data_IF_799909105779
#
_entry.id   IF_799909105779
#
_cell.length_a   1.000
_cell.length_b   1.000
_cell.length_c   1.000
_cell.angle_alpha   90.00
_cell.angle_beta   90.00
_cell.angle_gamma   90.00
#
_symmetry.space_group_name_H-M   'P 1'
#
loop_
_entity.id
_entity.type
_entity.pdbx_description
1 polymer ?
#
# COMPACT_ATOMS: atom_id res chain seq x y z
N UNK A 1 33.23 -30.61 -15.64
CA UNK A 1 32.14 -30.04 -16.25
C UNK A 1 31.55 -29.24 -15.20
N UNK A 2 31.30 -27.78 -15.38
CA UNK A 2 30.73 -27.02 -14.48
C UNK A 2 29.23 -27.10 -14.03
N UNK A 3 28.87 -27.48 -13.03
CA UNK A 3 27.03 -27.55 -13.06
C UNK A 3 26.76 -26.50 -13.63
N UNK A 4 25.79 -27.01 -14.41
CA UNK A 4 24.57 -26.24 -15.32
C UNK A 4 24.33 -25.16 -13.91
N UNK A 5 24.06 -23.49 -14.16
CA UNK A 5 23.49 -23.31 -13.41
C UNK A 5 22.08 -23.01 -13.01
N UNK A 6 21.64 -23.98 -12.07
CA UNK A 6 20.43 -24.21 -12.07
C UNK A 6 18.90 -23.19 -12.68
N UNK A 7 17.90 -23.72 -13.24
CA UNK A 7 17.12 -22.67 -13.45
C UNK A 7 16.50 -22.21 -12.15
N UNK A 8 16.24 -20.91 -12.18
CA UNK A 8 15.30 -20.50 -11.31
C UNK A 8 13.52 -20.88 -11.35
N UNK A 9 13.60 -21.13 -10.21
CA UNK A 9 12.32 -21.91 -10.11
C UNK A 9 11.02 -20.63 -9.91
N UNK A 10 11.78 -19.37 -9.38
CA UNK A 10 10.70 -18.09 -9.60
C UNK A 10 11.92 -16.70 -10.04
N UNK A 11 11.69 -16.48 -10.48
CA UNK A 11 12.25 -14.83 -10.74
C UNK A 11 10.51 -13.55 -10.46
N UNK A 12 11.29 -13.13 -9.66
CA UNK A 12 10.54 -11.41 -9.28
C UNK A 12 11.45 -10.04 -9.82
N UNK A 13 10.45 -9.36 -10.74
CA UNK A 13 10.92 -7.91 -11.04
C UNK A 13 9.87 -7.14 -10.43
N UNK A 14 10.94 -6.14 -9.94
CA UNK A 14 9.37 -4.83 -9.10
C UNK A 14 10.01 -3.76 -9.95
N UNK A 15 8.86 -3.22 -10.52
CA UNK A 15 8.86 -1.72 -11.23
C UNK A 15 8.50 -0.85 -10.39
N UNK A 16 9.56 0.07 -10.64
CA UNK A 16 9.19 0.94 -8.98
C UNK A 16 8.66 2.16 -9.83
N UNK A 17 7.93 2.82 -11.00
CA UNK A 17 7.45 3.34 -11.62
C UNK A 17 5.65 2.71 -11.84
N UNK A 18 4.44 2.93 -11.64
CA UNK A 18 4.32 4.41 -11.25
C UNK A 18 4.79 5.35 -10.20
N UNK A 19 4.63 4.39 -9.53
CA UNK A 19 4.65 4.72 -7.86
C UNK A 19 5.59 6.09 -7.69
N UNK A 20 7.15 5.96 -7.96
CA UNK A 20 8.00 6.75 -7.43
C UNK A 20 7.46 7.96 -8.56
N UNK A 21 6.68 8.15 -9.85
CA UNK A 21 6.59 9.53 -10.29
C UNK A 21 5.37 10.06 -10.02
N UNK A 22 4.52 9.21 -9.37
CA UNK A 22 3.10 9.92 -8.90
C UNK A 22 3.35 10.47 -7.60
N UNK A 23 4.50 10.08 -6.66
CA UNK A 23 4.79 10.86 -5.44
C UNK A 23 5.37 12.40 -6.13
N UNK A 24 5.41 12.89 -7.08
CA UNK A 24 5.90 14.07 -7.66
C UNK A 24 5.00 14.36 -8.69
N UNK A 25 4.14 13.80 -9.33
CA UNK A 25 3.38 14.39 -10.24
C UNK A 25 2.05 14.08 -10.05
N UNK A 26 0.94 15.35 -10.58
CA UNK A 26 -0.74 14.86 -10.06
C UNK A 26 -0.85 13.68 -10.92
N UNK A 27 -2.18 12.81 -10.27
CA UNK A 27 -2.84 11.73 -10.66
C UNK A 27 -3.78 12.46 -12.09
N UNK A 28 -3.55 11.65 -12.94
CA UNK A 28 -4.18 11.67 -14.10
C UNK A 28 -3.36 12.59 -15.25
N UNK A 29 -2.38 13.05 -14.38
CA UNK A 29 -1.47 14.14 -15.09
C UNK A 29 -0.78 13.17 -16.86
N UNK A 30 -0.29 14.22 -17.59
CA UNK A 30 0.51 13.43 -18.75
C UNK A 30 1.51 12.51 -18.28
N UNK A 31 2.56 12.78 -17.62
CA UNK A 31 3.75 12.76 -16.94
C UNK A 31 3.08 11.24 -15.88
N UNK A 32 2.02 11.26 -15.23
CA UNK A 32 1.73 10.04 -15.03
C UNK A 32 1.15 9.01 -15.81
N UNK A 33 0.33 9.07 -17.29
CA UNK A 33 0.34 8.36 -18.25
C UNK A 33 1.51 8.03 -18.63
N UNK A 34 2.19 8.80 -18.85
CA UNK A 34 4.03 8.72 -19.60
C UNK A 34 4.35 7.56 -18.74
N UNK A 35 4.60 7.18 -17.20
CA UNK A 35 5.15 6.52 -16.26
C UNK A 35 4.32 5.17 -16.40
N UNK A 36 3.11 5.63 -16.74
CA UNK A 36 2.47 4.22 -16.74
C UNK A 36 2.26 3.54 -18.35
N UNK A 37 2.70 3.93 -19.11
CA UNK A 37 3.22 3.99 -20.83
C UNK A 37 4.74 2.67 -20.53
N UNK A 38 5.55 3.74 -19.66
CA UNK A 38 7.25 3.21 -19.42
C UNK A 38 6.75 1.84 -18.58
N UNK A 39 5.96 1.40 -17.43
CA UNK A 39 5.84 0.17 -16.94
C UNK A 39 5.21 -0.85 -18.01
N UNK A 40 3.80 0.14 -18.89
CA UNK A 40 3.16 -1.29 -19.76
C UNK A 40 4.23 -1.71 -20.81
N UNK A 41 5.32 -0.73 -21.03
CA UNK A 41 6.51 -1.29 -22.02
C UNK A 41 7.41 -2.50 -21.06
N UNK A 42 8.25 -2.32 -20.53
CA UNK A 42 8.83 -3.26 -19.53
C UNK A 42 7.57 -4.66 -19.05
N UNK A 43 6.20 -4.59 -18.83
CA UNK A 43 5.51 -5.82 -18.70
C UNK A 43 5.37 -6.71 -20.10
N UNK A 44 5.33 -5.59 -21.18
CA UNK A 44 4.89 -6.00 -22.47
C UNK A 44 6.49 -6.83 -23.05
N UNK A 45 7.77 -6.59 -22.82
CA UNK A 45 9.22 -7.13 -23.12
C UNK A 45 8.82 -8.87 -21.82
N UNK A 46 8.66 -8.49 -20.49
CA UNK A 46 8.80 -9.79 -19.87
C UNK A 46 7.29 -10.92 -20.43
N UNK A 47 6.51 -10.22 -20.83
CA UNK A 47 5.26 -11.29 -21.17
C UNK A 47 6.03 -11.81 -22.81
N UNK A 48 6.32 -11.15 -23.52
CA UNK A 48 6.99 -11.91 -24.81
C UNK A 48 7.70 -12.70 -24.46
N UNK A 49 8.89 -12.04 -23.55
CA UNK A 49 9.98 -13.61 -23.25
C UNK A 49 9.18 -14.66 -22.40
N UNK A 50 8.30 -14.04 -22.08
CA UNK A 50 7.73 -15.54 -21.36
C UNK A 50 7.17 -16.44 -22.58
N UNK A 51 6.32 -15.83 -23.60
CA UNK A 51 5.69 -16.34 -24.88
C UNK A 51 6.57 -17.22 -25.28
N UNK A 52 7.80 -16.74 -25.73
CA UNK A 52 8.98 -17.45 -26.53
C UNK A 52 9.44 -18.28 -25.65
N UNK A 53 9.74 -18.46 -24.18
CA UNK A 53 10.14 -19.87 -23.85
C UNK A 53 9.04 -20.44 -23.08
N UNK A 54 7.90 -20.53 -23.52
CA UNK A 54 6.53 -21.45 -23.95
C UNK A 54 6.67 -21.79 -25.04
N UNK A 55 7.14 -21.43 -26.31
CA UNK A 55 7.02 -22.03 -27.37
C UNK A 55 8.20 -22.77 -27.43
N UNK A 56 9.49 -22.68 -26.43
CA UNK A 56 10.73 -23.36 -26.52
C UNK A 56 10.19 -24.68 -25.27
N UNK A 57 9.00 -24.79 -24.95
CA UNK A 57 9.03 -26.11 -24.01
C UNK A 57 8.92 -25.72 -22.68
N UNK A 58 8.93 -24.37 -22.20
CA UNK A 58 8.78 -24.30 -20.47
C UNK A 58 7.57 -24.06 -20.21
N UNK A 59 7.51 -24.51 -18.97
CA UNK A 59 6.03 -24.29 -18.11
C UNK A 59 5.82 -23.01 -17.38
N UNK A 60 5.54 -22.11 -17.72
CA UNK A 60 5.95 -20.67 -16.92
C UNK A 60 4.58 -19.82 -16.42
N UNK A 61 4.52 -19.62 -15.38
CA UNK A 61 2.81 -18.96 -14.67
C UNK A 61 4.10 -17.37 -14.64
N UNK A 62 2.86 -16.64 -15.65
CA UNK A 62 3.29 -15.14 -15.30
C UNK A 62 2.37 -14.45 -14.49
N UNK A 63 2.54 -13.89 -13.44
CA UNK A 63 2.14 -13.19 -12.64
C UNK A 63 2.03 -11.09 -12.76
N UNK A 64 1.48 -10.55 -13.12
CA UNK A 64 1.60 -9.47 -13.22
C UNK A 64 0.58 -8.35 -11.94
N UNK A 65 1.22 -7.61 -11.34
CA UNK A 65 -0.06 -7.15 -10.40
C UNK A 65 0.50 -5.64 -9.97
N UNK A 66 0.10 -5.10 -8.65
CA UNK A 66 0.51 -4.04 -7.72
C UNK A 66 -0.01 -4.63 -6.59
N UNK A 67 1.46 -4.06 -5.85
CA UNK A 67 0.94 -3.90 -3.96
C UNK A 67 -0.31 -3.37 -3.50
N UNK A 68 -0.18 -1.85 -4.19
CA UNK A 68 -0.99 -1.41 -3.94
C UNK A 68 -1.80 -0.03 -5.26
N UNK A 69 -2.57 0.92 -4.57
CA UNK A 69 -3.30 1.97 -5.73
C UNK A 69 -2.42 3.29 -4.96
N UNK A 70 -3.23 4.64 -5.32
CA UNK A 70 -3.00 5.50 -5.11
C UNK A 70 -4.08 6.93 -4.64
N UNK A 71 -3.94 7.91 -4.22
CA UNK A 71 -4.83 8.16 -4.03
C UNK A 71 -4.48 9.96 -3.86
N UNK A 72 -5.33 10.98 -4.58
CA UNK A 72 -4.89 12.14 -4.69
C UNK A 72 -4.75 13.08 -3.52
N UNK A 73 -3.40 13.84 -3.19
CA UNK A 73 -3.56 14.28 -1.97
C UNK A 73 -4.08 15.53 -2.61
N UNK A 74 -5.02 16.16 -1.17
CA UNK A 74 -5.57 17.09 -1.55
C UNK A 74 -5.59 18.06 -0.26
N UNK A 75 -5.19 17.62 0.75
CA UNK A 75 -4.67 18.89 1.85
C UNK A 75 -3.50 18.07 2.71
N UNK A 76 -2.92 18.58 3.57
CA UNK A 76 -1.91 17.67 4.80
C UNK A 76 -2.42 18.20 6.32
N UNK A 77 -1.99 17.70 7.30
CA UNK A 77 -2.21 18.07 9.01
C UNK A 77 -0.84 17.31 9.34
N UNK A 78 -0.31 18.00 10.49
CA UNK A 78 0.37 17.80 10.83
C UNK A 78 -0.03 17.44 12.49
N UNK A 79 0.30 16.06 12.53
CA UNK A 79 -0.47 14.96 14.21
C UNK A 79 0.48 15.71 15.01
N UNK A 80 1.56 16.29 15.13
CA UNK A 80 2.34 16.57 15.83
C UNK A 80 2.51 17.80 15.87
N UNK A 81 1.52 18.79 15.38
CA UNK A 81 1.43 20.43 15.93
C UNK A 81 0.03 20.18 16.27
N UNK A 82 -0.96 19.11 16.53
CA UNK A 82 -2.23 18.85 16.38
C UNK A 82 -1.83 18.10 18.21
N UNK A 83 -1.13 17.34 18.17
CA UNK A 83 -1.01 16.80 19.78
C UNK A 83 -0.10 17.56 20.62
N UNK A 84 0.85 18.53 20.44
CA UNK A 84 1.81 20.09 20.75
C UNK A 84 0.42 20.92 21.37
N UNK A 85 -0.46 21.12 20.35
CA UNK A 85 -1.65 22.59 20.97
C UNK A 85 -2.94 21.69 22.10
N UNK A 86 -3.00 19.95 22.22
CA UNK A 86 -2.89 19.69 23.20
C UNK A 86 -2.50 19.36 24.42
N UNK A 87 -1.34 20.21 24.51
CA UNK A 87 -0.25 20.22 25.84
C UNK A 87 0.32 18.86 25.68
N UNK A 88 0.77 17.88 24.93
CA UNK A 88 1.58 16.87 24.68
C UNK A 88 2.90 17.11 24.49
N UNK A 89 3.38 18.35 23.94
CA UNK A 89 4.73 19.02 23.70
C UNK A 89 5.85 18.45 24.13
N UNK A 90 5.67 18.25 25.16
CA UNK A 90 6.71 17.69 26.20
C UNK A 90 7.44 16.16 25.99
N UNK A 91 5.77 15.59 26.01
CA UNK A 91 5.87 13.78 25.58
C UNK A 91 6.43 13.66 24.13
N UNK A 92 5.98 14.65 23.01
CA UNK A 92 7.09 14.23 21.93
C UNK A 92 8.31 15.06 21.86
N UNK A 93 8.55 16.05 22.63
CA UNK A 93 9.90 15.90 22.56
C UNK A 93 11.23 15.35 23.77
N UNK A 94 10.27 14.20 24.50
CA UNK A 94 11.11 13.52 25.29
C UNK A 94 10.93 11.99 24.29
N UNK A 95 10.20 11.59 23.08
CA UNK A 95 9.68 10.82 22.49
C UNK A 95 9.22 9.61 23.48
N UNK A 96 8.38 9.99 24.43
CA UNK A 96 7.08 9.03 25.16
C UNK A 96 5.87 9.44 24.60
N UNK A 97 5.42 10.03 23.13
CA UNK A 97 5.04 10.52 22.40
C UNK A 97 6.15 10.70 21.36
N UNK A 98 5.15 9.78 19.92
CA UNK A 98 5.73 9.64 18.42
C UNK A 98 4.50 9.35 17.45
N UNK A 99 5.15 10.18 16.35
CA UNK A 99 3.90 10.29 15.19
C UNK A 99 5.13 9.32 14.16
N UNK A 100 4.39 8.36 13.68
CA UNK A 100 4.91 7.74 12.10
C UNK A 100 4.30 7.95 11.11
N UNK A 101 4.04 9.00 10.07
CA UNK A 101 3.24 9.29 8.99
C UNK A 101 3.39 8.16 8.17
N UNK A 102 2.80 8.08 7.65
CA UNK A 102 2.24 6.54 6.51
C UNK A 102 1.22 7.45 5.15
N UNK A 103 2.02 8.37 5.07
CA UNK A 103 0.96 9.26 3.79
C UNK A 103 -0.34 9.45 3.83
N UNK A 104 -1.30 8.48 3.60
CA UNK A 104 -2.87 8.80 4.09
C UNK A 104 -3.17 8.22 5.36
N UNK A 105 -2.29 7.67 5.84
CA UNK A 105 -2.43 7.28 7.67
C UNK A 105 -1.64 7.91 8.46
N UNK A 106 -1.39 7.64 9.89
CA UNK A 106 -0.37 7.31 10.79
C UNK A 106 -0.16 6.45 11.76
N UNK A 107 0.61 6.36 12.43
CA UNK A 107 0.80 5.41 13.86
C UNK A 107 1.15 6.39 14.86
N UNK A 108 0.63 5.99 15.34
CA UNK A 108 0.87 6.90 17.14
C UNK A 108 1.30 5.58 18.17
N UNK A 109 2.69 6.17 18.63
CA UNK A 109 3.41 5.32 19.76
C UNK A 109 3.20 6.16 20.88
N UNK A 110 3.66 5.54 21.81
CA UNK A 110 3.84 5.98 23.13
C UNK A 110 4.71 4.91 24.13
N UNK A 111 5.30 5.38 25.11
CA UNK A 111 6.16 4.58 26.22
C UNK A 111 4.48 4.79 27.27
N UNK A 112 5.19 3.80 28.18
CA UNK A 112 4.15 3.77 29.53
C UNK A 112 3.80 5.22 30.29
N UNK A 113 4.89 6.32 30.20
CA UNK A 113 4.59 7.88 30.40
C UNK A 113 3.81 8.30 29.75
N UNK A 114 3.76 8.28 28.43
CA UNK A 114 2.86 8.84 27.47
C UNK A 114 1.77 8.63 26.98
N UNK A 115 1.69 7.21 27.44
CA UNK A 115 0.18 5.94 27.06
C UNK A 115 -1.22 6.93 27.60
N UNK A 116 -1.11 7.18 28.46
CA UNK A 116 -2.45 7.94 29.28
C UNK A 116 -2.96 9.17 28.53
N UNK A 117 -2.02 10.15 28.48
CA UNK A 117 -2.17 10.95 27.82
C UNK A 117 -2.71 11.08 26.72
N UNK A 118 -1.87 10.07 25.48
CA UNK A 118 -2.18 9.71 24.16
C UNK A 118 -3.63 9.17 24.46
N UNK A 119 -3.74 8.39 24.67
CA UNK A 119 -5.01 7.77 24.96
C UNK A 119 -6.67 8.82 24.74
N UNK A 120 -5.80 9.67 26.18
CA UNK A 120 -6.68 10.85 26.22
C UNK A 120 -7.42 11.74 25.34
N UNK A 121 -6.72 11.68 24.19
CA UNK A 121 -6.76 12.65 23.24
C UNK A 121 -7.22 12.13 21.90
N UNK A 122 -7.52 10.64 22.00
CA UNK A 122 -8.29 9.92 20.96
C UNK A 122 -9.58 10.18 20.33
N UNK A 123 -10.38 10.77 21.19
CA UNK A 123 -11.66 10.78 21.27
C UNK A 123 -11.95 12.25 20.75
N UNK A 124 -10.84 13.26 21.01
CA UNK A 124 -11.10 14.30 20.34
C UNK A 124 -10.55 14.48 18.65
N UNK A 125 -9.54 13.57 18.62
CA UNK A 125 -8.73 13.09 17.10
C UNK A 125 -9.91 12.32 15.99
N UNK A 126 -10.63 11.76 16.65
CA UNK A 126 -12.04 10.99 16.05
C UNK A 126 -12.63 11.96 15.50
N UNK A 127 -13.07 13.39 15.92
CA UNK A 127 -13.98 14.37 15.81
C UNK A 127 -13.12 15.32 14.52
N UNK A 128 -11.71 15.25 14.01
CA UNK A 128 -11.00 16.19 13.39
C UNK A 128 -11.58 15.68 11.97
N UNK A 129 -11.72 17.15 10.68
CA UNK A 129 -12.35 16.56 9.55
C UNK A 129 -11.13 15.78 8.78
N UNK A 130 -9.70 15.74 9.16
CA UNK A 130 -9.03 14.97 8.60
C UNK A 130 -9.09 13.61 8.72
N UNK A 131 -9.78 13.19 10.18
CA UNK A 131 -9.22 11.56 10.71
C UNK A 131 -10.62 11.15 10.37
N UNK A 132 -10.43 10.22 9.38
CA UNK A 132 -11.62 9.22 8.98
C UNK A 132 -11.80 7.81 9.64
N UNK A 133 -10.64 7.40 10.28
CA UNK A 133 -10.62 6.40 11.69
C UNK A 133 -9.63 6.34 12.56
N UNK A 134 -9.98 6.31 13.58
CA UNK A 134 -8.68 6.46 14.46
C UNK A 134 -9.25 5.51 15.31
N UNK A 135 -8.28 4.14 15.27
CA UNK A 135 -8.30 3.07 15.87
C UNK A 135 -7.35 2.81 16.85
N UNK A 136 -7.04 1.94 17.60
CA UNK A 136 -6.42 1.57 19.07
C UNK A 136 -7.18 0.13 19.67
N UNK A 137 -6.29 -0.11 20.49
CA UNK A 137 -6.70 -1.43 21.19
C UNK A 137 -6.20 -2.81 20.01
N UNK A 138 -7.09 -3.50 20.80
CA UNK A 138 -7.72 -4.90 20.30
C UNK A 138 -8.00 -4.59 18.63
N UNK A 139 -8.62 -3.38 18.32
CA UNK A 139 -9.02 -3.21 17.30
C UNK A 139 -8.34 -3.09 15.73
N UNK A 140 -6.88 -2.47 16.68
CA UNK A 140 -5.73 -2.79 15.46
C UNK A 140 -5.65 -3.21 14.38
N UNK A 141 -5.95 -5.00 15.17
CA UNK A 141 -5.60 -6.14 14.72
C UNK A 141 -6.25 -6.78 13.87
N UNK A 142 -7.67 -5.73 13.20
CA UNK A 142 -8.42 -5.99 12.00
C UNK A 142 -7.31 -5.55 10.87
N UNK A 143 -6.65 -4.31 11.01
CA UNK A 143 -5.82 -3.19 9.82
C UNK A 143 -4.77 -4.06 9.97
N UNK A 144 -4.57 -5.10 10.41
CA UNK A 144 -3.15 -6.06 10.45
C UNK A 144 -1.93 -5.06 11.48
N UNK A 145 -2.16 -4.37 12.18
CA UNK A 145 -1.49 -3.97 13.02
C UNK A 145 -1.48 -4.59 13.97
N UNK A 146 0.01 -5.06 14.47
CA UNK A 146 0.12 -5.22 15.74
C UNK A 146 0.17 -4.32 16.99
N UNK A 147 -1.01 -4.42 17.81
CA UNK A 147 -1.18 -3.77 19.40
C UNK A 147 0.18 -4.32 20.04
N UNK A 148 1.75 -3.93 19.37
CA UNK A 148 2.76 -4.29 19.84
C UNK A 148 3.80 -3.51 19.84
N UNK A 149 4.91 -3.40 20.35
CA UNK A 149 5.84 -2.53 20.50
C UNK A 149 5.80 -0.85 20.61
N UNK A 150 4.92 -0.73 21.31
CA UNK A 150 4.32 0.78 21.96
C UNK A 150 3.57 1.37 20.76
N UNK A 151 2.62 0.75 19.59
CA UNK A 151 1.93 1.24 19.26
C UNK A 151 0.46 1.29 20.07
N UNK A 152 0.07 2.42 20.14
CA UNK A 152 -1.50 3.04 20.70
C UNK A 152 -2.53 3.32 19.90
N UNK A 153 -1.93 3.83 18.28
CA UNK A 153 -3.35 3.90 17.61
C UNK A 153 -2.88 3.53 15.91
N UNK A 154 -3.81 3.85 15.36
CA UNK A 154 -3.29 3.92 13.75
C UNK A 154 -4.91 5.02 13.54
N UNK A 155 -4.12 5.92 12.60
CA UNK A 155 -5.08 7.13 12.00
C UNK A 155 -5.13 7.06 10.39
N UNK A 156 -6.66 6.78 10.16
CA UNK A 156 -6.49 6.89 8.76
C UNK A 156 -7.26 8.33 8.49
N UNK A 157 -6.55 9.07 7.28
CA UNK A 157 -6.49 10.55 6.97
C UNK A 157 -7.91 10.32 5.66
N UNK A 158 -8.33 11.56 6.13
CA UNK A 158 -10.46 11.88 5.73
C UNK A 158 -9.99 11.43 4.05
N UNK A 159 -11.20 11.50 3.33
CA UNK A 159 -11.13 11.47 2.28
C UNK A 159 -12.48 12.65 1.44
N UNK A 160 -12.47 13.16 0.78
CA UNK A 160 -13.47 14.25 0.08
C UNK A 160 -13.68 14.14 -1.26
N UNK A 161 -14.89 13.93 -1.82
CA UNK A 161 -15.37 13.25 -2.66
C UNK A 161 -14.79 13.50 -4.16
N UNK A 162 -14.51 15.23 -4.23
CA UNK A 162 -14.27 16.00 -5.08
C UNK A 162 -12.78 15.61 -6.01
N UNK A 163 -12.94 15.31 -7.35
CA UNK A 163 -11.92 14.88 -8.29
C UNK A 163 -10.84 16.28 -8.55
N UNK A 164 -9.87 15.43 -8.87
CA UNK A 164 -8.46 16.90 -8.82
C UNK A 164 -8.86 17.17 -10.16
N UNK A 165 -8.03 18.31 -10.73
CA UNK A 165 -7.99 18.72 -12.15
C UNK A 165 -7.92 18.03 -13.34
N UNK A 166 -7.40 16.60 -12.82
CA UNK A 166 -7.30 15.99 -14.16
C UNK A 166 -8.38 14.75 -14.27
N UNK A 167 -9.34 14.75 -13.22
CA UNK A 167 -10.80 14.17 -13.56
C UNK A 167 -10.57 12.84 -12.18
N UNK A 168 -9.58 12.73 -11.68
CA UNK A 168 -9.47 11.41 -10.67
C UNK A 168 -9.97 11.99 -9.88
N UNK A 169 -11.40 10.94 -9.33
CA UNK A 169 -11.98 11.24 -8.10
C UNK A 169 -11.35 11.25 -6.66
N UNK A 170 -12.04 11.80 -6.15
CA UNK A 170 -11.47 12.20 -4.57
C UNK A 170 -10.06 12.53 -4.29
N UNK A 171 -9.92 12.95 -3.18
CA UNK A 171 -9.05 13.81 -2.63
C UNK A 171 -8.82 13.17 -0.69
N UNK A 172 -7.32 12.76 -0.65
CA UNK A 172 -7.45 12.71 1.02
C UNK A 172 -6.36 13.76 1.74
N UNK A 173 -6.72 13.73 2.87
CA UNK A 173 -5.99 14.20 3.47
C UNK A 173 -4.51 13.43 4.01
N UNK A 174 -3.23 13.96 4.06
CA UNK A 174 -2.36 13.49 4.17
C UNK A 174 -0.99 13.97 5.75
N UNK A 175 -0.28 12.89 6.17
CA UNK A 175 0.39 13.36 7.39
C UNK A 175 1.54 14.08 6.93
N UNK A 176 1.52 15.23 7.45
CA UNK A 176 2.43 16.13 6.94
C UNK A 176 4.20 15.98 8.21
N UNK A 177 5.04 15.65 7.65
CA UNK A 177 6.18 15.80 8.12
C UNK A 177 7.19 17.31 8.02
N UNK A 178 6.60 18.16 8.54
CA UNK A 178 7.36 19.53 8.29
C UNK A 178 8.05 19.60 7.22
N UNK A 179 7.36 18.97 5.86
CA UNK A 179 7.84 19.46 4.64
C UNK A 179 6.93 19.64 3.62
N UNK A 180 7.28 20.49 2.70
CA UNK A 180 5.91 20.53 1.45
C UNK A 180 5.58 19.92 1.20
N UNK A 181 3.84 19.81 1.19
CA UNK A 181 3.21 18.61 0.72
C UNK A 181 3.24 19.11 -0.89
N UNK A 182 3.37 17.92 -1.80
CA UNK A 182 2.74 17.69 -3.30
C UNK A 182 1.38 17.50 -3.62
N UNK A 183 0.22 18.68 -3.39
CA UNK A 183 -0.77 18.59 -3.69
C UNK A 183 -1.14 18.16 -4.77
N UNK A 184 -2.19 17.71 -4.98
CA UNK A 184 -2.43 16.92 -6.47
C UNK A 184 -1.62 15.79 -6.98
N UNK A 185 -0.86 15.38 -6.25
CA UNK A 185 0.52 14.39 -6.46
C UNK A 185 -0.43 13.10 -5.73
N UNK A 186 0.27 11.82 -6.05
CA UNK A 186 -0.52 10.73 -5.67
C UNK A 186 0.16 10.05 -4.33
N UNK A 187 -0.40 9.84 -3.44
CA UNK A 187 0.34 9.25 -2.21
C UNK A 187 -0.74 7.87 -1.39
N UNK A 188 -0.29 7.27 -0.89
CA UNK A 188 -0.65 5.88 -0.37
C UNK A 188 -0.35 5.96 1.16
N UNK A 189 -0.66 4.79 1.86
CA UNK A 189 0.34 3.51 3.28
C UNK A 189 -1.33 3.93 4.36
N UNK A 190 -2.34 4.82 4.25
CA UNK A 190 -3.67 4.21 4.56
C UNK A 190 -4.76 2.99 4.24
N UNK A 191 -6.00 2.97 4.56
CA UNK A 191 -7.07 2.15 4.00
C UNK A 191 -8.25 2.33 3.01
N UNK A 192 -7.63 3.80 2.44
CA UNK A 192 -8.50 4.43 1.61
C UNK A 192 -9.33 2.95 0.15
N UNK A 193 -10.19 3.45 -0.26
CA UNK A 193 -10.90 2.45 -1.69
C UNK A 193 -9.73 2.15 -2.83
N UNK A 194 -9.08 3.55 -3.01
CA UNK A 194 -8.24 3.26 -4.11
C UNK A 194 -6.79 2.97 -4.15
N UNK A 195 -6.37 3.32 -2.45
CA UNK A 195 -5.53 2.77 -2.36
C UNK A 195 -5.01 1.33 -1.87
N UNK A 196 -6.01 0.76 -1.60
CA UNK A 196 -6.50 -0.86 -0.77
C UNK A 196 -6.68 -1.96 -2.15
N UNK A 197 -7.13 -1.26 -3.15
CA UNK A 197 -7.83 -2.43 -4.67
C UNK A 197 -6.58 -2.61 -5.38
N UNK A 198 -5.44 -2.97 -5.34
CA UNK A 198 -4.57 -3.08 -6.14
C UNK A 198 -5.00 -4.38 -7.42
N UNK A 199 -4.64 -4.61 -8.31
CA UNK A 199 -4.96 -5.64 -9.57
C UNK A 199 -3.72 -6.81 -9.34
N UNK A 200 -4.10 -7.80 -10.22
CA UNK A 200 -3.49 -9.37 -10.12
C UNK A 200 -4.06 -9.62 -11.36
N UNK A 201 -3.38 -10.05 -12.64
CA UNK A 201 -3.40 -10.79 -13.66
C UNK A 201 -2.68 -11.85 -13.46
N UNK A 202 -3.04 -13.10 -14.17
CA UNK A 202 -2.71 -14.61 -13.95
C UNK A 202 -2.51 -15.51 -15.35
N UNK A 203 -1.59 -15.16 -15.83
CA UNK A 203 -1.34 -15.75 -17.33
C UNK A 203 -0.51 -17.23 -16.85
N UNK A 204 -1.57 -18.36 -17.44
CA UNK A 204 -0.95 -19.75 -17.05
C UNK A 204 -0.54 -19.92 -18.86
N UNK A 205 -1.14 -19.34 -20.02
CA UNK A 205 -1.05 -19.43 -21.03
C UNK A 205 -2.36 -20.57 -21.61
N UNK A 206 -3.28 -20.40 -20.80
CA UNK A 206 -4.68 -21.28 -21.16
C UNK A 206 -5.89 -20.81 -21.40
N UNK A 207 -6.17 -19.95 -20.14
CA UNK A 207 -6.86 -19.15 -19.49
C UNK A 207 -6.84 -18.04 -19.93
N UNK A 208 -8.09 -17.90 -20.27
CA UNK A 208 -9.23 -16.68 -20.71
C UNK A 208 -10.16 -16.12 -19.50
N UNK A 209 -10.29 -14.79 -18.86
CA UNK A 209 -11.27 -14.36 -18.27
C UNK A 209 -11.12 -13.58 -17.13
N UNK A 210 -12.22 -13.14 -16.51
CA UNK A 210 -12.03 -12.17 -15.23
C UNK A 210 -12.85 -12.95 -13.99
N UNK A 211 -12.14 -13.06 -12.95
CA UNK A 211 -12.32 -13.64 -11.84
C UNK A 211 -13.20 -12.72 -10.82
N UNK A 212 -14.18 -12.82 -10.72
CA UNK A 212 -14.89 -11.52 -9.65
C UNK A 212 -14.60 -11.95 -8.32
N UNK A 213 -14.17 -12.85 -7.60
CA UNK A 213 -13.71 -13.28 -6.32
C UNK A 213 -12.96 -12.05 -5.38
N UNK A 214 -13.37 -12.32 -4.49
CA UNK A 214 -12.50 -11.95 -3.64
C UNK A 214 -10.73 -12.15 -3.60
N UNK A 215 -9.96 -11.85 -3.19
CA UNK A 215 -8.34 -12.13 -3.63
C UNK A 215 -7.87 -11.17 -2.62
N UNK A 216 -6.37 -11.42 -1.85
CA UNK A 216 -5.44 -10.59 -1.43
C UNK A 216 -4.10 -10.97 -1.52
N UNK A 217 -3.17 -9.76 -1.12
CA UNK A 217 -2.01 -9.99 -1.47
C UNK A 217 -1.45 -11.61 -0.65
N UNK A 218 -1.92 -11.90 0.32
CA UNK A 218 -1.40 -12.79 0.74
C UNK A 218 -2.03 -14.55 -0.36
N UNK A 219 -2.41 -14.40 -1.07
CA UNK A 219 -2.86 -15.65 -1.92
C UNK A 219 -2.23 -15.77 -3.02
N UNK A 220 -1.15 -14.85 -3.31
CA UNK A 220 -0.06 -14.55 -4.20
C UNK A 220 1.04 -15.62 -3.93
N UNK A 221 1.34 -15.70 -2.69
CA UNK A 221 2.45 -17.04 -2.49
C UNK A 221 1.99 -18.44 -2.73
N UNK A 222 0.50 -18.76 -2.08
CA UNK A 222 0.46 -20.52 -2.22
C UNK A 222 -0.13 -20.38 -3.53
N UNK A 223 -0.26 -19.39 -4.42
CA UNK A 223 -0.64 -19.72 -6.09
C UNK A 223 0.50 -20.11 -6.31
N UNK A 224 1.35 -19.33 -6.16
CA UNK A 224 2.86 -19.71 -6.79
C UNK A 224 3.50 -20.83 -6.31
N UNK A 225 3.30 -21.20 -5.29
CA UNK A 225 3.86 -22.62 -4.65
C UNK A 225 3.19 -23.74 -4.73
N UNK A 226 1.85 -23.95 -4.76
CA UNK A 226 0.85 -24.81 -5.94
C UNK A 226 1.04 -24.54 -7.21
N UNK A 227 1.65 -24.18 -8.28
CA UNK A 227 2.30 -23.91 -9.28
C UNK A 227 3.14 -25.12 -9.12
N UNK A 228 4.31 -24.71 -8.63
CA UNK A 228 5.36 -25.49 -8.46
C UNK A 228 5.23 -26.82 -7.80
N UNK A 229 4.10 -27.21 -7.56
CA UNK A 229 3.57 -28.66 -7.16
C UNK A 229 4.03 -28.60 -5.43
N UNK A 230 4.30 -27.72 -4.86
CA UNK A 230 4.76 -28.03 -3.60
C UNK A 230 3.52 -27.62 -2.67
N UNK A 231 3.42 -28.13 -1.24
CA UNK A 231 2.69 -28.13 -0.15
C UNK A 231 2.30 -26.36 -0.17
N UNK A 232 1.10 -26.56 0.62
CA UNK A 232 0.37 -25.43 0.71
C UNK A 232 -0.40 -24.81 1.74
N UNK A 233 0.14 -25.68 2.87
CA UNK A 233 -0.11 -25.70 4.27
C UNK A 233 0.95 -24.33 4.99
N UNK A 234 0.19 -23.74 5.83
CA UNK A 234 0.75 -22.90 6.51
C UNK A 234 0.90 -21.01 6.18
N UNK A 235 0.28 -20.86 4.87
CA UNK A 235 -0.20 -19.96 4.38
C UNK A 235 -1.24 -19.12 4.78
N UNK A 236 -1.47 -17.94 4.99
CA UNK A 236 -2.93 -17.04 5.69
C UNK A 236 -3.73 -16.82 4.39
N UNK A 237 -3.14 -16.72 3.11
CA UNK A 237 -3.65 -17.13 1.82
C UNK A 237 -4.26 -17.94 1.17
N UNK A 238 -4.87 -18.23 0.48
CA UNK A 238 -5.24 -19.46 -0.38
C UNK A 238 -5.01 -19.44 -1.93
N UNK A 239 -4.63 -20.61 -2.37
CA UNK A 239 -4.48 -20.29 -4.07
C UNK A 239 -5.39 -19.91 -4.59
N UNK A 240 -5.14 -19.25 -5.34
CA UNK A 240 -6.22 -18.68 -6.55
C UNK A 240 -5.88 -19.90 -7.81
N UNK A 241 -7.30 -20.20 -7.87
CA UNK A 241 -7.95 -21.23 -9.52
C UNK A 241 -7.82 -20.36 -10.11
N UNK A 242 -7.67 -21.01 -11.47
CA UNK A 242 -7.69 -20.62 -12.84
C UNK A 242 -9.41 -21.12 -13.11
#
# INVERSE_FOLDING_TARGET
MRPAIGRSAVALIWICDPDHTLHGVPLGSPAHAEALAGAERCVAEVSRTVERLREQGEEILLLVGSDHGQETIGASVSIEDWLAERRLWKLLETGDVAVAGQGTAALLYATDRGRSALLGVLDEMRREPWADGVVSGDALGQYGFAASGGVIAAVNMARRPEANRHGVPGKRWVVSEGKPVPVGSGQHGGWGPDETRPFLMLNDGRSVGVRPQPSSLVDIAPTLIGYLGLPTEGFDGARLTS
#
